data_IF_467022830126
#
_entry.id   IF_467022830126
#
_cell.length_a   1.000
_cell.length_b   1.000
_cell.length_c   1.000
_cell.angle_alpha   90.00
_cell.angle_beta   90.00
_cell.angle_gamma   90.00
#
_symmetry.space_group_name_H-M   'P 1'
#
loop_
_entity.id
_entity.type
_entity.pdbx_description
1 polymer ?
#
# COMPACT_ATOMS: atom_id res chain seq x y z
N UNK A 1 22.87 -3.64 62.53
CA UNK A 1 22.02 -2.37 63.02
C UNK A 1 22.77 -1.24 63.74
N UNK A 2 22.96 0.15 63.40
CA UNK A 2 21.72 0.72 62.90
C UNK A 2 22.10 1.31 62.08
N UNK A 3 20.98 2.25 61.04
CA UNK A 3 21.53 3.39 60.44
C UNK A 3 21.94 4.77 60.46
N UNK A 4 22.62 5.49 60.21
CA UNK A 4 21.84 6.70 58.86
C UNK A 4 22.68 7.85 58.19
N UNK A 5 22.34 7.12 57.06
CA UNK A 5 22.86 8.53 55.88
C UNK A 5 21.58 9.47 56.18
N UNK A 6 22.63 10.93 55.62
CA UNK A 6 21.90 11.89 55.09
C UNK A 6 23.05 13.39 55.38
N UNK A 7 23.72 13.79 54.34
CA UNK A 7 23.62 15.17 54.11
C UNK A 7 23.20 15.70 52.44
N UNK A 8 22.02 16.36 52.49
CA UNK A 8 22.01 16.99 50.91
C UNK A 8 22.33 17.69 51.13
N UNK A 9 22.50 18.42 49.35
CA UNK A 9 22.59 19.27 48.85
C UNK A 9 23.70 20.80 49.45
N UNK A 10 24.34 21.27 48.21
CA UNK A 10 23.78 22.84 47.50
C UNK A 10 25.09 23.08 46.72
N UNK A 11 24.22 23.23 45.68
CA UNK A 11 24.58 24.59 45.00
C UNK A 11 26.24 24.71 44.59
N UNK A 12 26.05 25.01 42.70
CA UNK A 12 27.31 25.50 41.99
C UNK A 12 26.90 25.73 40.44
N UNK A 13 26.24 26.36 40.01
CA UNK A 13 25.45 26.95 38.44
C UNK A 13 26.97 27.49 38.24
N UNK A 14 27.40 26.84 36.37
CA UNK A 14 27.95 27.76 35.43
C UNK A 14 27.62 26.82 34.25
N UNK A 15 26.91 28.02 33.26
CA UNK A 15 26.79 27.55 32.16
C UNK A 15 27.79 28.14 31.10
N UNK A 16 27.89 26.99 29.98
CA UNK A 16 28.24 27.10 28.96
C UNK A 16 27.41 26.63 27.62
N UNK A 17 27.00 27.48 26.67
CA UNK A 17 26.16 27.54 25.58
C UNK A 17 27.23 26.90 24.73
N UNK A 18 26.25 25.98 23.68
CA UNK A 18 27.07 25.12 22.70
C UNK A 18 25.74 24.51 21.52
N UNK A 19 25.30 25.92 21.02
CA UNK A 19 24.07 25.55 20.36
C UNK A 19 24.71 24.60 18.91
N UNK A 20 24.59 23.37 18.49
CA UNK A 20 24.60 22.98 17.08
C UNK A 20 23.60 23.22 16.64
N UNK A 21 23.30 23.97 15.55
CA UNK A 21 22.03 23.93 14.68
C UNK A 21 21.93 23.03 13.94
N UNK A 22 21.14 21.91 13.79
CA UNK A 22 21.31 21.27 13.11
C UNK A 22 20.01 21.41 12.22
N UNK A 23 20.19 21.72 10.76
CA UNK A 23 19.38 22.51 10.04
C UNK A 23 18.32 21.01 9.80
N UNK A 24 17.27 20.93 10.24
CA UNK A 24 16.29 20.12 9.32
C UNK A 24 16.22 20.55 8.11
N UNK A 25 16.51 19.57 7.40
CA UNK A 25 15.99 19.75 6.01
C UNK A 25 14.74 19.54 5.39
N UNK A 26 14.39 20.41 5.32
CA UNK A 26 12.53 20.03 4.98
C UNK A 26 12.41 20.11 3.57
N UNK A 27 11.96 18.79 3.14
CA UNK A 27 11.97 17.89 1.80
C UNK A 27 10.58 18.94 1.68
N UNK A 28 10.71 20.09 0.87
CA UNK A 28 9.68 20.56 0.05
C UNK A 28 9.01 19.61 -0.44
N UNK A 29 8.04 19.30 0.07
CA UNK A 29 6.63 18.44 -0.90
C UNK A 29 6.20 19.17 -1.79
N UNK A 30 7.06 19.05 -3.33
CA UNK A 30 6.07 19.97 -4.07
C UNK A 30 5.05 18.99 -4.19
N UNK A 31 3.75 19.94 -3.96
CA UNK A 31 2.34 19.33 -3.80
C UNK A 31 2.20 19.35 -5.41
N UNK A 32 1.90 18.37 -5.92
CA UNK A 32 1.45 17.75 -7.54
C UNK A 32 -0.18 18.75 -7.73
N UNK A 33 -0.12 19.27 -8.64
CA UNK A 33 -1.31 20.11 -8.98
C UNK A 33 -2.78 19.30 -8.84
N UNK A 34 -3.60 19.95 -7.97
CA UNK A 34 -4.66 18.82 -8.21
C UNK A 34 -4.62 18.44 -9.64
N UNK A 35 -5.24 17.57 -9.73
CA UNK A 35 -5.74 16.32 -10.85
C UNK A 35 -7.12 16.88 -11.07
N UNK A 36 -7.16 17.02 -12.27
CA UNK A 36 -8.58 17.35 -12.90
C UNK A 36 -9.61 16.49 -13.07
N UNK A 37 -8.86 15.21 -12.98
CA UNK A 37 -9.28 13.36 -12.69
C UNK A 37 -10.03 13.52 -11.66
N UNK A 38 -11.09 13.02 -11.40
CA UNK A 38 -11.69 12.59 -9.51
C UNK A 38 -10.70 11.51 -8.99
N UNK A 39 -9.68 10.50 -9.35
CA UNK A 39 -9.24 9.56 -9.59
C UNK A 39 -7.71 9.68 -9.36
N UNK A 40 -7.25 8.65 -8.26
CA UNK A 40 -5.78 8.66 -8.61
C UNK A 40 -4.87 9.43 -9.61
N UNK A 41 -4.29 10.44 -9.15
CA UNK A 41 -2.57 10.98 -9.60
C UNK A 41 -1.86 10.04 -10.31
N UNK A 42 -0.99 9.76 -11.78
CA UNK A 42 -0.27 8.79 -12.07
C UNK A 42 0.84 9.00 -11.57
N UNK A 43 1.58 9.67 -11.06
CA UNK A 43 2.59 10.10 -9.79
C UNK A 43 2.22 9.30 -8.83
N UNK A 44 1.03 9.28 -7.70
CA UNK A 44 0.69 8.61 -6.69
C UNK A 44 0.64 7.46 -6.86
N UNK A 45 -0.20 6.69 -8.16
CA UNK A 45 -0.34 5.89 -9.07
C UNK A 45 1.12 4.75 -8.44
N UNK A 46 2.11 5.52 -9.39
CA UNK A 46 3.68 5.07 -9.53
C UNK A 46 4.70 4.62 -8.19
N UNK A 47 4.13 5.88 -7.14
CA UNK A 47 4.90 5.41 -6.11
C UNK A 47 4.07 4.66 -4.77
N UNK A 48 2.82 4.51 -4.97
CA UNK A 48 1.89 3.41 -4.53
C UNK A 48 1.98 2.04 -5.02
N UNK A 49 2.32 2.04 -6.26
CA UNK A 49 2.17 0.63 -7.19
C UNK A 49 4.96 0.41 -6.22
N UNK A 50 5.00 1.04 -6.60
CA UNK A 50 6.91 1.21 -5.94
C UNK A 50 6.91 0.24 -4.23
N UNK A 51 5.85 1.35 -3.57
CA UNK A 51 6.04 1.13 -2.28
C UNK A 51 5.43 -0.57 -2.36
N UNK A 52 4.88 -1.00 -2.82
CA UNK A 52 4.35 -2.57 -2.99
C UNK A 52 5.60 -3.50 -3.39
N UNK A 53 6.15 -3.11 -4.59
CA UNK A 53 7.18 -3.77 -4.57
C UNK A 53 8.12 -3.41 -3.88
N UNK A 54 8.88 -2.56 -3.45
CA UNK A 54 9.51 -2.66 -1.99
C UNK A 54 9.28 -3.50 -0.86
N UNK A 55 8.20 -3.44 -0.18
CA UNK A 55 7.49 -4.10 0.64
C UNK A 55 7.81 -5.87 0.29
N UNK A 56 7.48 -6.11 -0.79
CA UNK A 56 7.36 -7.39 -1.44
C UNK A 56 9.27 -7.63 -1.46
N UNK A 57 10.11 -6.83 -2.20
CA UNK A 57 11.35 -7.24 -2.30
C UNK A 57 12.27 -7.40 -0.99
N UNK A 58 11.38 -6.52 -0.11
CA UNK A 58 12.53 -6.59 1.56
C UNK A 58 11.88 -7.80 2.24
N UNK A 59 10.79 -8.89 1.73
CA UNK A 59 10.34 -10.40 2.20
C UNK A 59 11.08 -11.03 1.26
N UNK A 60 11.83 -10.74 0.16
CA UNK A 60 12.45 -11.99 -0.66
C UNK A 60 11.36 -12.32 -2.02
N UNK A 61 10.64 -11.23 -2.18
CA UNK A 61 9.53 -11.69 -3.09
C UNK A 61 9.54 -11.16 -4.03
N UNK A 62 10.37 -10.69 -5.27
CA UNK A 62 10.28 -9.84 -6.24
C UNK A 62 9.22 -9.88 -7.28
N UNK A 63 8.06 -8.89 -6.85
CA UNK A 63 6.57 -9.30 -7.54
C UNK A 63 6.86 -8.25 -8.91
N UNK A 64 5.34 -8.08 -9.14
CA UNK A 64 4.52 -6.99 -10.03
C UNK A 64 3.64 -6.40 -9.06
N UNK A 65 3.39 -4.85 -9.32
CA UNK A 65 2.18 -4.22 -8.90
C UNK A 65 1.62 -3.36 -10.31
N UNK A 66 0.46 -3.46 -10.04
CA UNK A 66 -0.43 -2.51 -10.70
C UNK A 66 -1.80 -1.59 -10.20
N UNK A 67 -1.79 -0.92 -11.00
CA UNK A 67 -3.10 0.50 -9.56
C UNK A 67 -3.75 0.64 -11.10
N UNK A 68 -5.51 0.52 -10.78
CA UNK A 68 -6.74 1.27 -11.77
C UNK A 68 -7.09 2.69 -11.13
N UNK A 69 -7.08 3.54 -11.65
CA UNK A 69 -7.79 4.83 -11.36
C UNK A 69 -9.17 4.73 -10.93
N UNK A 70 -10.43 5.75 -10.72
CA UNK A 70 -11.54 5.20 -10.15
C UNK A 70 -12.67 4.99 -11.41
N UNK A 71 -12.37 5.03 -12.53
CA UNK A 71 -12.92 4.44 -13.28
C UNK A 71 -12.42 2.86 -13.77
N UNK A 72 -11.43 2.22 -12.93
CA UNK A 72 -10.64 0.74 -13.33
C UNK A 72 -10.09 0.90 -14.68
N UNK A 73 -9.20 2.06 -14.85
CA UNK A 73 -8.56 1.95 -15.73
C UNK A 73 -6.79 1.76 -15.42
N UNK A 74 -6.39 1.07 -15.60
CA UNK A 74 -4.87 1.02 -15.35
C UNK A 74 -4.37 2.23 -15.50
N UNK A 75 -3.51 2.75 -14.75
CA UNK A 75 -2.49 3.81 -14.59
C UNK A 75 -1.09 3.62 -14.35
N UNK A 76 -0.67 2.20 -13.71
CA UNK A 76 0.36 1.34 -13.92
C UNK A 76 0.44 0.47 -13.49
N UNK A 77 1.41 -0.13 -14.24
CA UNK A 77 2.01 -1.57 -14.18
C UNK A 77 3.51 -1.90 -14.17
N UNK A 78 4.01 -1.95 -12.80
CA UNK A 78 5.43 -2.39 -12.23
C UNK A 78 5.49 -3.63 -12.69
N UNK A 79 6.85 -4.24 -12.97
CA UNK A 79 7.19 -5.68 -12.70
C UNK A 79 8.67 -5.48 -11.93
N UNK A 80 9.04 -5.82 -11.00
CA UNK A 80 10.13 -5.63 -10.24
C UNK A 80 11.34 -7.15 -11.09
N UNK A 81 12.42 -6.37 -10.81
CA UNK A 81 13.93 -7.33 -11.54
C UNK A 81 13.69 -8.17 -10.42
N UNK A 82 13.64 -9.33 -11.09
CA UNK A 82 13.83 -10.63 -10.47
C UNK A 82 12.09 -11.50 -10.32
N UNK A 83 11.05 -10.49 -10.82
CA UNK A 83 9.81 -11.42 -11.05
C UNK A 83 10.07 -12.38 -12.34
N UNK A 84 9.33 -13.48 -11.67
CA UNK A 84 9.64 -14.84 -12.86
C UNK A 84 8.34 -14.56 -13.30
N UNK A 85 7.15 -14.03 -13.05
CA UNK A 85 5.93 -14.18 -14.27
C UNK A 85 5.94 -12.59 -14.83
N UNK A 86 5.21 -12.71 -16.01
CA UNK A 86 4.67 -11.42 -16.80
C UNK A 86 3.68 -10.96 -15.56
N UNK A 87 3.65 -9.73 -15.74
CA UNK A 87 2.49 -9.05 -15.04
C UNK A 87 1.46 -8.89 -15.70
N UNK A 88 0.43 -9.95 -15.73
CA UNK A 88 -0.74 -10.11 -16.28
C UNK A 88 -1.43 -9.85 -15.37
N UNK A 89 -1.50 -10.78 -14.51
CA UNK A 89 -2.19 -10.78 -13.09
C UNK A 89 -2.41 -9.68 -12.19
N UNK A 90 -1.54 -8.40 -11.90
CA UNK A 90 -1.48 -7.70 -11.14
C UNK A 90 -2.62 -6.59 -11.74
N UNK A 91 -3.40 -6.38 -13.09
CA UNK A 91 -4.21 -5.44 -13.55
C UNK A 91 -5.28 -6.16 -13.55
N UNK A 92 -5.30 -7.29 -13.49
CA UNK A 92 -6.74 -8.08 -13.66
C UNK A 92 -7.48 -8.36 -12.08
N UNK A 93 -6.50 -8.39 -11.37
CA UNK A 93 -6.59 -8.02 -9.81
C UNK A 93 -7.32 -6.82 -9.32
N UNK A 94 -6.39 -5.90 -9.81
CA UNK A 94 -6.64 -4.35 -9.36
C UNK A 94 -7.87 -4.29 -9.62
N UNK A 95 -8.44 -4.43 -11.40
CA UNK A 95 -10.02 -4.10 -11.66
C UNK A 95 -10.55 -4.79 -10.73
N UNK A 96 -10.44 -6.20 -10.46
CA UNK A 96 -11.14 -6.95 -9.94
C UNK A 96 -12.00 -6.30 -8.82
N UNK A 97 -10.37 -6.18 -7.55
CA UNK A 97 -11.20 -5.55 -6.59
C UNK A 97 -11.64 -4.24 -6.39
N UNK A 98 -11.51 -3.27 -7.62
CA UNK A 98 -12.14 -1.66 -7.84
C UNK A 98 -14.08 -2.16 -8.16
N UNK A 99 -14.02 -3.06 -9.13
CA UNK A 99 -15.25 -3.25 -9.94
C UNK A 99 -16.29 -4.37 -8.36
N UNK A 100 -15.69 -4.89 -7.77
CA UNK A 100 -16.28 -5.65 -6.54
C UNK A 100 -16.68 -4.43 -5.39
N UNK A 101 -15.34 -3.06 -4.92
CA UNK A 101 -15.32 -2.68 -3.75
C UNK A 101 -14.79 -3.19 -2.96
N UNK A 102 -13.94 -4.62 -2.81
CA UNK A 102 -13.44 -5.62 -2.13
C UNK A 102 -12.74 -6.39 -2.15
N UNK A 103 -11.79 -6.54 -1.04
CA UNK A 103 -10.14 -7.33 -0.98
C UNK A 103 -10.29 -8.89 -1.58
N UNK A 104 -9.49 -8.61 -2.81
CA UNK A 104 -9.12 -10.48 -3.16
C UNK A 104 -8.76 -11.30 -2.37
N UNK A 105 -8.40 -10.82 -1.02
CA UNK A 105 -8.50 -11.69 -0.40
C UNK A 105 -9.62 -12.02 0.35
N UNK A 106 -10.96 -11.48 0.60
CA UNK A 106 -12.12 -11.87 0.53
C UNK A 106 -12.88 -12.51 -0.48
N UNK A 107 -12.89 -12.05 -1.24
CA UNK A 107 -13.19 -12.61 -2.57
C UNK A 107 -12.77 -14.17 -2.24
N UNK A 108 -11.53 -14.41 -2.37
CA UNK A 108 -11.23 -15.44 -2.91
C UNK A 108 -11.75 -16.31 -1.69
N UNK A 109 -11.80 -16.19 -1.03
CA UNK A 109 -12.71 -16.99 0.31
C UNK A 109 -14.39 -17.42 -0.04
N UNK A 110 -14.66 -16.28 -0.29
CA UNK A 110 -15.99 -16.34 -1.08
C UNK A 110 -15.88 -16.93 -2.13
N UNK A 111 -15.61 -16.78 -2.93
CA UNK A 111 -15.48 -18.23 -4.58
C UNK A 111 -15.58 -19.71 -3.99
N UNK A 112 -15.18 -19.84 -2.64
CA UNK A 112 -15.08 -21.29 -1.89
C UNK A 112 -15.99 -21.66 -1.66
N UNK A 113 -17.76 -20.68 -1.36
CA UNK A 113 -18.65 -20.73 -0.33
C UNK A 113 -19.84 -20.01 -0.98
N UNK A 114 -19.51 -19.35 -2.35
CA UNK A 114 -20.84 -18.34 -2.97
C UNK A 114 -20.59 -19.33 -4.75
N UNK A 115 -21.52 -20.24 -4.51
CA UNK A 115 -21.33 -20.48 -6.42
C UNK A 115 -21.41 -19.67 -7.23
N UNK A 116 -22.65 -18.91 -6.99
CA UNK A 116 -23.02 -17.88 -7.99
C UNK A 116 -22.11 -16.73 -8.07
N UNK A 117 -21.29 -16.58 -7.31
CA UNK A 117 -20.08 -15.47 -7.35
C UNK A 117 -18.84 -16.17 -8.03
N UNK A 118 -18.69 -17.74 -7.95
CA UNK A 118 -17.43 -18.71 -8.32
C UNK A 118 -18.14 -18.73 -10.14
N UNK A 119 -19.42 -19.04 -10.23
CA UNK A 119 -20.08 -18.78 -11.76
C UNK A 119 -19.85 -17.31 -12.46
N UNK A 120 -19.55 -16.71 -11.74
CA UNK A 120 -19.30 -15.32 -12.63
C UNK A 120 -17.95 -14.90 -12.55
N UNK A 121 -17.35 -15.23 -11.78
CA UNK A 121 -15.70 -15.43 -11.91
C UNK A 121 -15.15 -16.02 -12.78
N UNK A 122 -15.53 -17.56 -12.78
CA UNK A 122 -15.34 -18.11 -13.87
C UNK A 122 -15.92 -17.99 -15.30
N UNK A 123 -16.78 -17.06 -15.42
CA UNK A 123 -17.73 -17.06 -16.94
C UNK A 123 -16.70 -15.76 -17.41
N UNK A 124 -15.89 -15.14 -16.99
CA UNK A 124 -15.44 -13.71 -17.28
C UNK A 124 -13.98 -13.77 -16.36
N UNK A 125 -12.86 -14.79 -17.00
CA UNK A 125 -11.47 -14.93 -16.19
C UNK A 125 -10.44 -14.39 -16.94
N UNK A 126 -11.01 -13.68 -18.40
CA UNK A 126 -10.45 -12.51 -19.31
C UNK A 126 -10.33 -11.51 -18.66
N UNK A 127 -11.42 -11.09 -17.41
CA UNK A 127 -10.90 -9.80 -17.44
C UNK A 127 -11.33 -9.83 -15.55
N UNK A 128 -11.54 -10.77 -14.91
CA UNK A 128 -11.41 -11.29 -13.66
C UNK A 128 -10.54 -11.79 -13.28
N UNK A 129 -9.58 -11.50 -11.77
CA UNK A 129 -8.63 -12.37 -11.45
C UNK A 129 -9.50 -11.64 -9.58
N UNK A 130 -9.84 -12.42 -8.62
CA UNK A 130 -10.48 -12.75 -7.28
C UNK A 130 -9.63 -12.43 -6.32
N UNK A 131 -8.10 -13.36 -6.71
CA UNK A 131 -7.42 -13.92 -5.55
C UNK A 131 -6.27 -12.69 -4.90
N UNK A 132 -6.32 -12.99 -3.69
CA UNK A 132 -5.65 -12.38 -2.88
C UNK A 132 -4.33 -11.46 -3.01
N UNK A 133 -4.12 -10.28 -2.79
CA UNK A 133 -3.27 -9.15 -3.50
C UNK A 133 -3.43 -8.28 -4.15
N UNK A 134 -4.72 -8.36 -3.93
CA UNK A 134 -5.80 -6.79 -4.11
C UNK A 134 -6.52 -6.40 -2.73
N UNK A 135 -6.41 -4.77 -3.17
CA UNK A 135 -7.54 -3.91 -2.64
C UNK A 135 -7.85 -2.92 -3.11
N UNK A 136 -9.29 -2.65 -2.88
CA UNK A 136 -9.98 -1.03 -3.41
C UNK A 136 -9.22 0.23 -2.84
N UNK A 137 -9.54 1.01 -3.21
CA UNK A 137 -8.42 2.04 -2.41
C UNK A 137 -9.42 3.26 -2.50
N UNK A 138 -10.03 3.91 -1.21
CA UNK A 138 -10.83 5.08 -0.65
C UNK A 138 -10.19 6.23 -0.35
N UNK A 139 -10.45 7.36 -0.76
CA UNK A 139 -10.69 8.57 -0.24
C UNK A 139 -11.63 9.13 0.77
N UNK A 140 -12.15 9.58 1.86
CA UNK A 140 -12.97 10.03 1.87
C UNK A 140 -13.98 9.65 1.45
N UNK A 141 -14.40 8.10 1.83
CA UNK A 141 -15.14 6.87 1.44
C UNK A 141 -15.61 6.90 0.08
N UNK A 142 -14.83 7.97 -0.89
CA UNK A 142 -15.16 7.43 -1.84
C UNK A 142 -14.22 6.48 -2.83
N UNK A 143 -14.64 5.37 -3.83
CA UNK A 143 -14.08 4.63 -4.35
C UNK A 143 -13.01 5.34 -5.54
N UNK A 144 -11.34 5.54 -5.20
CA UNK A 144 -10.65 6.45 -6.23
C UNK A 144 -9.82 5.03 -7.25
N UNK A 145 -9.93 3.92 -6.49
CA UNK A 145 -9.24 3.04 -7.72
C UNK A 145 -8.85 1.79 -6.66
N UNK A 146 -7.79 1.16 -7.41
CA UNK A 146 -7.48 -0.12 -6.71
C UNK A 146 -6.21 -0.31 -6.98
N UNK A 147 -5.55 -1.25 -5.91
CA UNK A 147 -4.15 -1.39 -5.94
C UNK A 147 -4.12 -3.05 -6.05
N UNK A 148 -3.20 -3.71 -6.98
CA UNK A 148 -2.94 -5.23 -6.63
C UNK A 148 -1.50 -5.60 -6.77
N UNK A 149 -1.15 -6.51 -5.89
CA UNK A 149 0.13 -7.26 -6.19
C UNK A 149 -0.12 -8.76 -6.81
N UNK A 150 1.00 -8.83 -7.74
CA UNK A 150 1.04 -10.35 -8.04
C UNK A 150 2.36 -10.82 -8.08
N UNK A 151 1.94 -12.73 -8.66
CA UNK A 151 3.61 -13.37 -9.57
C UNK A 151 4.28 -13.77 -7.81
N UNK A 152 3.70 -13.34 -6.80
CA UNK A 152 4.27 -13.89 -5.70
C UNK A 152 2.73 -14.79 -4.85
N UNK A 153 3.44 -15.35 -3.68
CA UNK A 153 2.18 -15.92 -2.95
C UNK A 153 1.27 -15.22 -2.95
N UNK A 154 -0.05 -15.24 -2.70
CA UNK A 154 -1.17 -14.58 -2.14
C UNK A 154 -1.28 -14.17 -1.14
N UNK A 155 -0.55 -14.64 0.29
CA UNK A 155 -0.61 -13.96 2.17
C UNK A 155 0.50 -13.09 1.58
N UNK A 156 1.90 -12.82 0.84
CA UNK A 156 2.52 -12.68 0.56
C UNK A 156 2.26 -11.12 -0.23
N UNK A 157 1.15 -11.03 -1.52
CA UNK A 157 0.83 -10.19 -2.01
C UNK A 157 0.15 -9.66 -1.26
N UNK A 158 -0.96 -9.93 -0.57
CA UNK A 158 -1.96 -9.27 0.09
C UNK A 158 -1.21 -8.33 1.40
N UNK A 159 -0.31 -9.03 1.78
CA UNK A 159 0.31 -8.13 3.18
C UNK A 159 1.10 -6.72 2.43
N UNK A 160 2.00 -7.38 1.43
CA UNK A 160 2.23 -5.55 0.75
C UNK A 160 1.39 -4.75 0.20
N UNK A 161 0.25 -5.49 -0.27
CA UNK A 161 -0.54 -4.87 -0.88
C UNK A 161 -1.20 -3.80 0.20
N UNK A 162 -1.25 -4.38 1.45
CA UNK A 162 -1.85 -3.26 2.12
C UNK A 162 -0.59 -2.80 3.14
N UNK A 163 0.27 -2.99 3.21
CA UNK A 163 1.70 -2.80 3.65
C UNK A 163 2.01 -1.17 2.59
N UNK A 164 2.03 -1.09 1.25
CA UNK A 164 1.79 0.07 0.75
C UNK A 164 0.47 1.52 0.82
N UNK A 165 -0.27 0.50 1.22
CA UNK A 165 -1.64 1.79 1.71
C UNK A 165 -1.75 2.52 2.42
N UNK A 166 -0.48 1.56 4.15
CA UNK A 166 -0.70 2.34 5.38
C UNK A 166 0.19 3.12 5.15
N UNK A 167 1.02 3.91 4.11
CA UNK A 167 2.14 4.60 3.63
C UNK A 167 0.91 5.88 3.30
N UNK A 168 0.32 5.55 2.59
CA UNK A 168 -0.42 6.74 2.28
C UNK A 168 -1.88 7.14 3.02
N UNK A 169 -2.02 8.05 3.63
CA UNK A 169 -2.97 8.18 5.06
C UNK A 169 -4.24 9.16 4.19
N UNK A 170 -3.95 9.30 3.27
CA UNK A 170 -5.28 10.07 2.83
C UNK A 170 -5.73 8.86 2.02
N UNK A 171 -5.16 8.03 1.29
CA UNK A 171 -5.97 6.24 0.75
C UNK A 171 -6.12 5.76 2.28
N UNK A 172 -7.34 4.92 2.29
CA UNK A 172 -7.77 3.73 3.20
C UNK A 172 -7.81 2.85 2.65
N UNK A 173 -8.01 1.48 3.08
CA UNK A 173 -8.61 0.30 3.26
C UNK A 173 -9.87 0.30 3.67
N UNK A 174 -11.08 -0.10 3.13
CA UNK A 174 -12.67 -0.15 3.45
C UNK A 174 -12.17 -1.85 4.79
#
# INVERSE_FOLDING_TARGET
MVRLSTLASQYGSVAMLAAAVVASGACAQTASPPSTDSGMALTQAMELAQAAIADCQARGYPASASVVDDKGVVKTTLRADGAMKPPVAAPLKAFTAFVFDQPGAEMELREKSDAAFKAQIDAHKDIYNDHAGSVPLHAGGKLIGALAVADVPHEVADACARAAVVRYPAIGLK
#
